data_IF_370618009624
#
_entry.id   IF_370618009624
#
_cell.length_a   1.000
_cell.length_b   1.000
_cell.length_c   1.000
_cell.angle_alpha   90.00
_cell.angle_beta   90.00
_cell.angle_gamma   90.00
#
_symmetry.space_group_name_H-M   'P 1'
#
loop_
_entity.id
_entity.type
_entity.pdbx_description
1 polymer ?
#
# COMPACT_ATOMS: atom_id res chain seq x y z
N UNK A 1 -9.42 15.39 -2.54
CA UNK A 1 -7.87 15.88 -2.57
C UNK A 1 -7.11 14.77 -2.80
N UNK A 2 -6.27 14.91 -3.46
CA UNK A 2 -4.88 13.59 -3.83
C UNK A 2 -3.81 13.61 -2.49
N UNK A 3 -4.00 14.44 -1.19
CA UNK A 3 -3.21 14.04 -0.33
C UNK A 3 -3.87 13.08 0.84
N UNK A 4 -4.35 12.26 0.33
CA UNK A 4 -4.69 11.30 0.96
C UNK A 4 -3.79 10.51 1.65
N UNK A 5 -3.08 10.20 1.10
CA UNK A 5 -2.46 8.84 1.32
C UNK A 5 -1.33 9.19 2.99
N UNK A 6 -0.96 10.19 2.94
CA UNK A 6 -0.53 10.90 4.58
C UNK A 6 -1.35 11.28 5.58
N UNK A 7 -2.61 11.45 5.48
CA UNK A 7 -3.63 12.11 5.92
C UNK A 7 -4.32 10.41 6.96
N UNK A 8 -4.55 10.00 5.86
CA UNK A 8 -5.41 8.58 6.32
C UNK A 8 -4.24 7.40 6.88
N UNK A 9 -2.93 7.32 6.98
CA UNK A 9 -2.25 6.50 7.22
C UNK A 9 -1.29 6.75 8.43
N UNK A 10 -1.12 7.92 8.79
CA UNK A 10 -0.09 8.80 10.09
C UNK A 10 -1.10 9.47 10.67
N UNK A 11 -1.42 10.62 10.10
CA UNK A 11 -2.07 11.79 10.89
C UNK A 11 -3.67 11.38 11.07
N UNK A 12 -4.16 11.16 9.91
CA UNK A 12 -5.38 10.76 9.88
C UNK A 12 -6.14 9.65 10.21
N UNK A 13 -5.28 8.56 10.49
CA UNK A 13 -5.65 6.98 10.81
C UNK A 13 -6.70 6.86 12.18
N UNK A 14 -7.07 7.99 13.01
CA UNK A 14 -7.85 7.66 14.01
C UNK A 14 -9.37 8.56 13.52
N UNK A 15 -8.95 9.49 12.63
CA UNK A 15 -10.33 9.48 11.59
C UNK A 15 -11.28 8.32 10.68
N UNK A 16 -10.01 7.74 9.94
CA UNK A 16 -10.24 6.61 9.27
C UNK A 16 -10.88 5.56 9.93
N UNK A 17 -10.35 5.07 10.83
CA UNK A 17 -11.09 3.88 12.05
C UNK A 17 -12.09 4.52 12.28
N UNK A 18 -11.96 5.70 12.37
CA UNK A 18 -13.33 6.25 13.11
C UNK A 18 -15.22 6.51 12.31
N UNK A 19 -14.53 6.41 10.61
CA UNK A 19 -15.86 6.45 9.38
C UNK A 19 -15.46 4.84 9.60
N UNK A 20 -14.55 4.54 9.49
CA UNK A 20 -14.77 2.78 9.25
C UNK A 20 -15.99 2.14 10.26
N UNK A 21 -15.65 2.06 11.70
CA UNK A 21 -16.49 2.16 12.90
C UNK A 21 -18.19 2.35 12.58
N UNK A 22 -18.35 3.86 12.19
CA UNK A 22 -19.52 4.39 12.04
C UNK A 22 -20.31 3.86 10.98
N UNK A 23 -19.89 2.57 10.11
CA UNK A 23 -20.33 1.86 8.69
C UNK A 23 -20.59 2.86 7.87
N UNK A 24 -20.33 4.36 7.21
CA UNK A 24 -20.92 5.04 6.68
C UNK A 24 -20.38 4.30 5.40
N UNK A 25 -21.62 4.35 4.05
CA UNK A 25 -20.94 4.22 2.97
C UNK A 25 -20.84 4.81 1.97
N UNK A 26 -19.27 4.40 1.84
CA UNK A 26 -17.96 5.05 1.38
C UNK A 26 -17.09 4.28 1.31
N UNK A 27 -16.29 4.69 -0.13
CA UNK A 27 -14.94 3.88 -0.02
C UNK A 27 -13.85 5.08 0.70
N UNK A 28 -13.16 4.09 1.40
CA UNK A 28 -11.69 4.84 1.64
C UNK A 28 -10.47 4.51 0.76
N UNK A 29 -9.78 5.05 -0.11
CA UNK A 29 -9.00 5.19 -1.13
C UNK A 29 -7.54 5.55 -0.76
N UNK A 30 -6.58 4.59 -0.27
CA UNK A 30 -5.20 4.61 0.17
C UNK A 30 -4.29 4.36 -1.16
N UNK A 31 -3.18 5.64 -1.55
CA UNK A 31 -2.18 5.65 -2.40
C UNK A 31 -1.08 5.40 -0.86
N UNK A 32 -0.56 4.24 -1.19
CA UNK A 32 0.79 3.89 -1.04
C UNK A 32 2.18 4.26 -1.69
N UNK A 33 2.51 5.11 -1.43
CA UNK A 33 4.01 5.60 -2.31
C UNK A 33 5.11 5.58 -1.07
N UNK A 34 5.24 5.05 -0.03
CA UNK A 34 5.98 4.68 0.54
C UNK A 34 6.63 5.95 1.59
N UNK A 35 6.05 6.99 1.54
CA UNK A 35 6.66 8.01 2.33
C UNK A 35 5.76 9.56 2.27
N UNK A 36 6.08 10.29 2.87
CA UNK A 36 6.07 12.14 2.42
C UNK A 36 6.48 12.64 1.42
N UNK A 37 6.39 12.42 -0.01
CA UNK A 37 6.96 12.65 -0.85
C UNK A 37 6.95 14.17 -1.65
N UNK A 38 6.12 14.98 -1.22
CA UNK A 38 5.80 16.43 -1.37
C UNK A 38 6.46 17.41 -1.10
N UNK A 39 6.81 17.25 0.43
CA UNK A 39 7.16 17.74 1.79
C UNK A 39 9.05 17.62 1.35
N UNK A 40 9.60 16.75 1.07
CA UNK A 40 10.79 16.56 1.20
C UNK A 40 11.39 15.30 1.07
N UNK A 41 10.40 13.92 1.05
CA UNK A 41 11.49 12.57 1.02
C UNK A 41 11.26 12.54 2.70
N UNK A 42 10.27 12.59 3.35
CA UNK A 42 10.28 12.15 5.13
C UNK A 42 9.98 10.93 5.05
N UNK A 43 9.97 10.21 6.02
CA UNK A 43 9.73 8.82 6.65
C UNK A 43 8.33 8.87 6.83
N UNK A 44 7.50 7.67 6.58
CA UNK A 44 6.71 7.86 7.12
C UNK A 44 6.12 6.16 7.76
N UNK A 45 5.19 6.27 8.25
CA UNK A 45 5.00 4.32 8.53
C UNK A 45 4.87 3.80 7.32
N UNK A 46 4.72 3.87 6.40
CA UNK A 46 4.58 3.06 5.07
C UNK A 46 5.82 2.52 4.75
N UNK A 47 6.99 3.40 4.96
CA UNK A 47 8.28 3.47 4.24
C UNK A 47 8.62 2.14 4.82
N UNK A 48 9.35 1.09 3.86
CA UNK A 48 10.17 0.23 4.14
C UNK A 48 10.91 -0.34 5.08
N UNK A 49 10.97 -1.03 6.08
CA UNK A 49 12.21 -1.24 7.11
C UNK A 49 13.34 -1.61 6.10
N UNK A 50 14.54 -0.29 6.87
CA UNK A 50 15.81 -0.43 6.15
C UNK A 50 16.12 1.01 4.91
N UNK A 51 14.88 1.07 4.83
CA UNK A 51 14.67 2.41 3.20
C UNK A 51 15.49 3.18 3.80
N UNK A 52 15.98 4.42 3.14
CA UNK A 52 16.43 5.76 3.18
C UNK A 52 15.56 6.71 2.44
N UNK A 53 15.63 7.91 3.81
CA UNK A 53 14.77 8.78 3.70
C UNK A 53 15.28 10.16 3.57
N UNK A 54 14.99 11.17 4.06
CA UNK A 54 15.19 12.90 4.59
C UNK A 54 15.23 12.71 6.15
N UNK A 55 14.69 12.30 6.46
CA UNK A 55 14.23 11.24 7.86
C UNK A 55 15.09 10.46 8.86
N UNK A 56 15.34 9.32 7.67
CA UNK A 56 16.07 8.00 7.97
C UNK A 56 17.25 7.95 7.55
N UNK A 57 18.26 8.47 7.86
CA UNK A 57 19.97 8.30 6.63
C UNK A 57 19.80 6.63 6.88
N UNK A 58 21.03 6.71 5.60
CA UNK A 58 21.88 5.01 5.70
C UNK A 58 23.04 5.48 5.56
N UNK A 59 23.86 5.27 6.68
CA UNK A 59 25.65 5.23 6.80
C UNK A 59 25.84 4.46 7.84
N UNK A 60 27.17 4.54 8.38
CA UNK A 60 27.96 3.61 9.03
C UNK A 60 27.44 3.33 10.09
N UNK A 61 26.37 4.29 10.89
CA UNK A 61 25.82 4.83 12.24
C UNK A 61 24.15 4.51 12.26
N UNK A 62 23.84 4.77 10.91
CA UNK A 62 22.20 4.84 10.95
C UNK A 62 22.04 3.45 9.75
N UNK A 63 21.10 2.68 9.89
CA UNK A 63 20.45 2.07 8.98
C UNK A 63 18.86 2.02 8.29
N UNK A 64 18.98 3.81 7.77
CA UNK A 64 17.44 4.06 7.33
C UNK A 64 16.29 3.50 8.47
N UNK A 65 15.04 3.29 8.27
CA UNK A 65 13.74 3.37 8.88
C UNK A 65 14.15 2.09 9.51
N UNK A 66 14.44 1.53 11.04
CA UNK A 66 14.29 0.76 11.86
C UNK A 66 13.57 0.03 12.58
N UNK A 67 11.87 0.28 12.43
CA UNK A 67 10.83 -0.09 12.54
C UNK A 67 10.17 -0.95 11.16
N UNK A 68 8.93 -2.02 11.86
CA UNK A 68 8.45 -2.22 10.54
C UNK A 68 7.20 -1.31 10.11
N UNK A 69 6.88 -1.26 8.73
CA UNK A 69 5.86 -0.55 8.24
C UNK A 69 4.03 -1.11 9.11
N UNK A 70 3.59 0.20 9.18
CA UNK A 70 1.95 -0.28 9.36
C UNK A 70 1.19 -1.00 8.25
N UNK A 71 0.47 -1.95 8.88
CA UNK A 71 -0.37 -2.49 8.23
C UNK A 71 -1.79 -2.21 7.87
N UNK A 72 -2.26 -1.43 7.41
CA UNK A 72 -3.85 -0.69 7.29
C UNK A 72 -4.31 -1.03 7.00
N UNK A 73 -4.21 -2.00 5.72
CA UNK A 73 -5.47 -2.99 5.41
C UNK A 73 -5.77 -4.10 6.78
N UNK A 74 -5.29 -4.27 7.45
CA UNK A 74 -5.33 -5.26 8.66
C UNK A 74 -5.54 -4.68 9.93
N UNK A 75 -5.42 -3.61 10.04
CA UNK A 75 -6.16 -2.00 10.62
C UNK A 75 -7.34 -1.61 10.43
N UNK A 76 -7.80 -1.64 9.28
CA UNK A 76 -9.29 -1.77 8.75
C UNK A 76 -9.72 -2.61 8.86
N UNK A 77 -9.32 -4.14 8.69
CA UNK A 77 -10.12 -5.21 8.89
C UNK A 77 -10.42 -5.43 10.22
N UNK A 78 -9.57 -5.00 11.18
CA UNK A 78 -10.19 -5.07 12.40
C UNK A 78 -11.46 -4.21 13.24
N UNK A 79 -11.56 -3.28 12.18
CA UNK A 79 -12.96 -2.78 12.55
C UNK A 79 -13.96 -3.13 11.82
N UNK A 80 -13.83 -4.41 11.32
CA UNK A 80 -15.13 -5.44 11.10
C UNK A 80 -15.98 -4.32 9.59
N UNK A 81 -15.51 -3.79 8.96
CA UNK A 81 -15.87 -3.71 7.48
C UNK A 81 -16.06 -4.39 6.97
N UNK A 82 -17.03 -4.73 5.84
CA UNK A 82 -17.61 -5.53 5.20
C UNK A 82 -16.76 -6.05 3.72
N UNK A 83 -15.36 -5.09 3.50
CA UNK A 83 -14.32 -5.31 2.52
C UNK A 83 -13.26 -4.44 2.31
N UNK A 84 -12.15 -4.84 2.28
CA UNK A 84 -10.96 -4.67 2.19
C UNK A 84 -9.89 -5.12 1.31
N UNK A 85 -9.03 -4.71 0.20
CA UNK A 85 -8.42 -5.21 -0.51
C UNK A 85 -6.82 -4.27 -0.89
N UNK A 86 -6.26 -4.84 -1.13
CA UNK A 86 -4.69 -4.22 -1.66
C UNK A 86 -4.85 -4.56 -2.93
N UNK A 87 -4.36 -3.45 -4.05
CA UNK A 87 -4.16 -3.24 -5.61
C UNK A 87 -3.04 -2.53 -6.31
N UNK A 88 -2.84 -3.08 -6.88
CA UNK A 88 -1.42 -2.38 -7.66
C UNK A 88 -1.99 -2.23 -9.51
N UNK A 89 -1.04 -1.21 -10.09
CA UNK A 89 -1.46 -0.67 -11.18
C UNK A 89 -1.14 -1.79 -12.36
N UNK A 90 -0.11 -2.59 -12.02
CA UNK A 90 0.91 -3.11 -12.55
C UNK A 90 -0.41 -4.81 -12.99
N UNK A 91 -1.12 -5.04 -12.07
CA UNK A 91 -2.41 -6.00 -12.18
C UNK A 91 -3.36 -5.68 -12.76
N UNK A 92 -3.96 -5.20 -13.62
CA UNK A 92 -5.35 -4.20 -13.88
C UNK A 92 -6.25 -4.78 -13.69
N UNK A 93 -6.78 -5.85 -14.30
CA UNK A 93 -7.68 -7.03 -14.16
C UNK A 93 -8.33 -7.32 -12.72
N UNK A 94 -7.17 -7.30 -11.70
CA UNK A 94 -7.55 -7.56 -10.41
C UNK A 94 -8.06 -6.33 -9.67
N UNK A 95 -7.40 -5.29 -10.51
CA UNK A 95 -7.70 -3.79 -9.59
C UNK A 95 -8.88 -3.40 -10.04
N UNK A 96 -9.42 -3.41 -11.22
CA UNK A 96 -10.89 -3.25 -11.58
C UNK A 96 -11.98 -4.55 -10.56
N UNK A 97 -11.51 -5.16 -10.86
CA UNK A 97 -12.35 -6.18 -10.32
C UNK A 97 -12.53 -5.83 -9.29
N UNK A 98 -11.74 -5.54 -7.73
CA UNK A 98 -11.51 -5.08 -6.89
C UNK A 98 -12.01 -4.10 -6.24
N UNK A 99 -12.02 -3.03 -7.46
CA UNK A 99 -12.83 -1.29 -7.20
C UNK A 99 -14.15 -1.69 -7.26
N UNK A 100 -14.59 -2.83 -8.12
CA UNK A 100 -16.22 -2.79 -8.55
C UNK A 100 -16.79 -3.49 -7.33
N UNK A 101 -15.87 -4.33 -6.52
CA UNK A 101 -16.60 -5.42 -5.39
C UNK A 101 -16.60 -4.10 -4.21
N UNK A 102 -15.58 -3.44 -4.02
CA UNK A 102 -15.65 -2.02 -3.19
C UNK A 102 -16.98 -1.67 -3.52
N UNK A 103 -16.94 -0.81 -4.58
CA UNK A 103 -17.99 -0.01 -4.82
C UNK A 103 -19.62 -0.88 -4.65
N UNK A 104 -19.67 -1.88 -4.95
CA UNK A 104 -20.75 -2.80 -4.43
C UNK A 104 -21.31 -2.69 -3.23
N UNK A 105 -20.03 -3.60 -2.25
CA UNK A 105 -20.10 -3.28 -0.88
C UNK A 105 -20.46 -2.14 -0.35
N UNK A 106 -19.93 -0.89 -0.81
CA UNK A 106 -20.04 0.54 -0.10
C UNK A 106 -21.55 0.90 -0.02
N UNK A 107 -22.31 0.27 -1.36
CA UNK A 107 -23.46 0.87 -1.25
C UNK A 107 -24.58 0.10 -0.56
N UNK A 108 -23.81 -1.14 -0.15
CA UNK A 108 -24.90 -2.32 -0.15
C UNK A 108 -24.53 -2.23 1.88
N UNK A 109 -23.51 -2.42 2.39
CA UNK A 109 -22.98 -2.85 3.47
C UNK A 109 -22.47 -1.93 4.74
N UNK A 110 -21.80 -0.51 4.09
CA UNK A 110 -21.08 0.08 4.73
C UNK A 110 -19.48 0.63 4.18
N UNK A 111 -18.60 0.55 4.85
CA UNK A 111 -17.45 1.24 4.24
C UNK A 111 -16.68 -0.02 3.62
N UNK A 112 -15.97 0.61 2.66
CA UNK A 112 -15.07 -0.64 1.86
C UNK A 112 -13.97 0.59 2.15
N UNK A 113 -12.57 -0.76 1.89
CA UNK A 113 -11.33 0.10 1.87
C UNK A 113 -10.30 -0.61 0.93
N UNK A 114 -9.75 0.26 0.55
CA UNK A 114 -8.90 -0.49 -0.76
C UNK A 114 -7.33 0.69 -0.81
N UNK A 115 -6.15 -0.21 -0.62
CA UNK A 115 -4.67 0.71 -0.66
C UNK A 115 -4.54 -0.28 -2.21
N UNK A 116 -3.58 1.17 -2.70
CA UNK A 116 -3.71 0.80 -3.76
C UNK A 116 -1.65 1.20 -3.97
N UNK A 117 -0.99 0.21 -4.03
CA UNK A 117 0.36 0.76 -4.29
C UNK A 117 0.96 1.61 -5.69
N UNK A 118 1.82 2.82 -5.38
CA UNK A 118 1.88 3.80 -5.95
C UNK A 118 3.30 3.95 -6.21
N UNK A 119 3.99 3.91 -7.22
CA UNK A 119 5.40 4.09 -7.45
C UNK A 119 5.25 5.92 -7.13
N UNK A 120 6.84 5.81 -6.98
CA UNK A 120 7.07 7.66 -6.89
C UNK A 120 8.19 7.83 -6.80
N UNK A 121 8.49 7.99 -8.62
CA UNK A 121 10.08 8.83 -9.20
C UNK A 121 10.54 9.46 -8.37
N UNK A 122 10.18 10.44 -7.48
CA UNK A 122 11.44 10.82 -6.45
C UNK A 122 11.90 10.11 -5.05
N UNK A 123 10.63 8.63 -4.57
CA UNK A 123 11.25 8.33 -3.72
C UNK A 123 12.12 7.09 -3.81
N UNK A 124 11.77 6.22 -5.14
CA UNK A 124 11.85 5.28 -5.67
C UNK A 124 12.61 4.93 -6.30
N UNK A 125 13.58 6.29 -6.76
CA UNK A 125 14.65 7.18 -7.85
C UNK A 125 14.67 6.80 -9.27
N UNK A 126 13.29 5.97 -9.52
CA UNK A 126 12.97 5.60 -10.67
C UNK A 126 12.65 6.41 -11.82
N UNK A 127 12.62 5.46 -13.40
CA UNK A 127 12.02 7.18 -14.48
C UNK A 127 10.73 6.07 -14.01
N UNK A 128 9.58 7.72 -14.38
CA UNK A 128 8.93 7.49 -14.64
C UNK A 128 7.66 6.26 -16.16
N UNK A 129 8.54 6.28 -16.88
CA UNK A 129 8.01 5.29 -18.00
C UNK A 129 8.25 3.92 -17.38
N UNK A 130 9.46 3.44 -15.98
CA UNK A 130 9.87 2.28 -15.58
C UNK A 130 8.76 2.08 -14.27
N UNK A 131 7.68 2.92 -13.67
CA UNK A 131 6.93 2.89 -12.51
C UNK A 131 5.96 1.67 -12.48
N UNK A 132 5.50 1.14 -13.52
CA UNK A 132 4.54 0.27 -13.60
C UNK A 132 5.41 -1.04 -13.68
N UNK A 133 6.98 -1.17 -14.07
CA UNK A 133 7.64 -2.38 -14.01
C UNK A 133 8.38 -2.68 -12.60
N UNK A 134 8.58 -1.56 -11.76
CA UNK A 134 8.86 -1.39 -10.81
C UNK A 134 7.57 -1.88 -9.60
N UNK A 135 6.45 -1.49 -9.42
CA UNK A 135 5.44 -2.11 -9.58
C UNK A 135 4.95 -3.36 -9.40
N UNK A 136 5.50 -3.54 -10.62
CA UNK A 136 5.15 -5.65 -10.85
C UNK A 136 6.35 -6.23 -10.25
N UNK A 137 7.49 -5.66 -10.17
CA UNK A 137 8.58 -6.12 -9.70
C UNK A 137 8.53 -6.43 -8.00
N UNK A 138 7.82 -5.11 -7.53
CA UNK A 138 7.19 -5.51 -6.05
C UNK A 138 6.33 -6.06 -5.33
N UNK A 139 5.12 -6.33 -6.37
CA UNK A 139 4.29 -7.80 -6.34
C UNK A 139 5.18 -9.05 -6.74
N UNK A 140 5.80 -9.09 -7.63
CA UNK A 140 6.37 -10.22 -7.61
C UNK A 140 7.57 -10.87 -6.11
N UNK A 141 8.08 -10.06 -6.10
CA UNK A 141 9.17 -10.05 -4.76
C UNK A 141 8.18 -10.00 -3.51
N UNK A 142 6.92 -10.32 -3.39
CA UNK A 142 5.85 -10.58 -2.48
C UNK A 142 6.31 -9.23 -1.37
N UNK A 143 6.79 -8.06 -2.25
CA UNK A 143 7.20 -6.65 -0.87
C UNK A 143 5.28 -6.50 -0.71
N UNK A 144 4.54 -6.36 -1.83
CA UNK A 144 3.24 -5.58 -1.79
C UNK A 144 2.04 -7.01 -2.39
N UNK A 145 1.75 -7.67 -0.92
CA UNK A 145 0.98 -8.84 -1.68
C UNK A 145 -0.98 -8.30 -2.12
N UNK A 146 -1.00 -8.79 -3.09
CA UNK A 146 -2.34 -8.73 -3.60
C UNK A 146 -3.24 -9.68 -2.89
N UNK A 147 -4.04 -9.38 -2.30
CA UNK A 147 -5.27 -10.07 -1.49
C UNK A 147 -6.42 -9.13 -1.36
N UNK A 148 -7.52 -9.38 -0.75
CA UNK A 148 -8.64 -9.26 -0.40
C UNK A 148 -9.38 -9.99 0.96
N UNK A 149 -10.03 -9.03 1.58
CA UNK A 149 -10.64 -9.48 2.90
C UNK A 149 -12.20 -9.35 3.15
N UNK A 150 -13.62 -10.37 2.75
CA UNK A 150 -14.65 -10.30 2.10
C UNK A 150 -15.10 -10.32 3.90
N UNK A 151 -16.05 -9.84 4.33
CA UNK A 151 -16.47 -10.13 5.79
C UNK A 151 -15.46 -11.10 6.59
N UNK A 152 -14.10 -10.58 6.88
CA UNK A 152 -13.31 -11.21 7.84
C UNK A 152 -12.41 -12.50 7.23
N UNK A 153 -12.94 -12.71 5.96
CA UNK A 153 -12.09 -14.11 4.91
C UNK A 153 -11.25 -13.44 4.31
N UNK A 154 -10.14 -13.67 4.39
CA UNK A 154 -8.58 -13.82 4.05
C UNK A 154 -8.45 -14.38 2.11
N UNK A 155 -8.76 -13.82 1.55
CA UNK A 155 -8.14 -14.44 0.01
C UNK A 155 -6.83 -13.73 -0.37
N UNK A 156 -6.01 -14.72 -1.00
CA UNK A 156 -4.59 -14.72 -1.92
C UNK A 156 -5.26 -14.10 -3.27
N UNK A 157 -5.05 -13.42 -3.45
CA UNK A 157 -5.35 -12.95 -5.34
C UNK A 157 -4.35 -13.46 -6.01
N UNK A 158 -3.46 -13.14 -5.37
CA UNK A 158 -1.93 -13.47 -6.89
C UNK A 158 -0.86 -13.72 -6.21
N UNK A 159 -0.25 -15.19 -6.41
CA UNK A 159 0.69 -15.88 -6.00
C UNK A 159 1.97 -15.83 -6.88
N UNK A 160 2.94 -14.83 -6.86
CA UNK A 160 4.34 -15.13 -7.94
C UNK A 160 4.99 -16.52 -7.73
N UNK A 161 4.93 -17.23 -6.86
CA UNK A 161 5.36 -18.42 -6.77
C UNK A 161 4.92 -19.74 -7.93
N UNK A 162 3.31 -19.85 -8.02
CA UNK A 162 2.48 -20.21 -8.87
C UNK A 162 2.47 -19.92 -9.98
N UNK A 163 2.59 -18.97 -10.43
CA UNK A 163 2.85 -18.33 -11.66
C UNK A 163 4.31 -18.26 -12.56
N UNK A 164 5.70 -18.85 -11.69
CA UNK A 164 7.03 -18.66 -12.16
C UNK A 164 7.93 -17.76 -11.38
N UNK A 165 6.73 -16.68 -11.41
CA UNK A 165 7.50 -15.02 -11.38
C UNK A 165 8.01 -14.46 -9.90
N UNK A 166 8.28 -15.17 -9.56
CA UNK A 166 8.64 -14.73 -7.76
C UNK A 166 9.98 -14.10 -8.27
N UNK A 167 10.54 -13.04 -7.49
CA UNK A 167 11.82 -12.54 -8.05
C UNK A 167 12.55 -12.40 -6.53
N UNK A 168 13.73 -12.04 -5.99
CA UNK A 168 14.40 -11.94 -4.37
C UNK A 168 13.61 -10.32 -4.16
N UNK A 169 13.65 -10.07 -3.33
CA UNK A 169 13.36 -8.70 -2.30
C UNK A 169 14.30 -7.60 -2.67
N UNK A 170 15.67 -8.22 -3.16
CA UNK A 170 16.98 -7.62 -3.73
C UNK A 170 16.46 -6.83 -4.80
N UNK A 171 15.96 -7.38 -5.69
CA UNK A 171 15.18 -6.73 -7.31
C UNK A 171 14.85 -5.51 -6.99
N UNK A 172 14.19 -5.37 -5.83
CA UNK A 172 12.78 -4.47 -5.75
C UNK A 172 13.80 -2.81 -4.86
N UNK A 173 14.70 -3.67 -3.98
CA UNK A 173 15.92 -2.72 -2.87
C UNK A 173 16.66 -1.74 -3.29
N UNK A 174 17.49 -2.34 -4.50
CA UNK A 174 18.32 -1.18 -5.24
C UNK A 174 17.40 0.50 -5.61
N UNK A 175 16.81 0.39 -5.63
CA UNK A 175 15.49 1.79 -5.74
C UNK A 175 15.45 2.74 -4.51
N UNK A 176 15.79 1.53 -3.43
CA UNK A 176 15.77 2.63 -1.50
C UNK A 176 16.83 2.06 -0.98
N UNK A 177 18.07 1.70 -1.20
CA UNK A 177 18.93 1.21 -1.07
C UNK A 177 20.39 2.20 -0.95
N UNK A 178 20.19 2.75 -1.97
CA UNK A 178 21.17 3.31 -2.81
C UNK A 178 21.37 4.69 -2.84
#
# INVERSE_FOLDING_TARGET
>A
GSEMCIRDRDIGMGSALGTALRGHKLIIFEYDNGGYMNTGYQLSYSTPLGAKSSTSHVGKTQYGKNFFHKDTPELMAATHIPYVATVAESNPADFIRKAAKAAAYSREFGTAYIKALSACPLNWNDKPNLERSVIAAAVDCCYFPLYEIERGITALNYDPASSNKKIPVTAVSYTHLT
#
